data_IF_738143142500
#
_entry.id   IF_738143142500
#
_cell.length_a   1.000
_cell.length_b   1.000
_cell.length_c   1.000
_cell.angle_alpha   90.00
_cell.angle_beta   90.00
_cell.angle_gamma   90.00
#
_symmetry.space_group_name_H-M   'P 1'
#
loop_
_entity.id
_entity.type
_entity.pdbx_description
1 polymer ?
#
# COMPACT_ATOMS: atom_id res chain seq x y z
N UNK A 1 5.95 9.79 -10.75
CA UNK A 1 4.50 9.29 -10.86
C UNK A 1 4.04 8.15 -10.76
N UNK A 2 4.17 7.74 -9.63
CA UNK A 2 3.76 6.07 -9.16
C UNK A 2 2.73 6.35 -8.37
N UNK A 3 1.28 6.35 -9.56
CA UNK A 3 0.22 5.64 -8.68
C UNK A 3 -0.96 5.38 -10.15
N UNK A 4 -0.43 4.38 -11.15
CA UNK A 4 -1.48 4.74 -11.90
C UNK A 4 -1.17 2.98 -12.56
N UNK A 5 -0.39 1.98 -11.76
CA UNK A 5 -0.12 0.37 -11.81
C UNK A 5 -0.55 -0.63 -11.01
N UNK A 6 -1.02 0.00 -10.00
CA UNK A 6 -0.86 -1.08 -8.74
C UNK A 6 -2.00 -2.54 -9.54
N UNK A 7 -0.88 -3.66 -9.20
CA UNK A 7 -1.61 -4.70 -10.72
C UNK A 7 -2.11 -5.52 -9.30
N UNK A 8 -2.14 -5.17 -8.06
CA UNK A 8 -2.56 -6.24 -7.14
C UNK A 8 -3.94 -5.82 -6.41
N UNK A 9 -4.84 -6.84 -6.20
CA UNK A 9 -6.00 -6.52 -5.85
C UNK A 9 -5.88 -5.90 -4.42
N UNK A 10 -4.84 -6.49 -3.61
CA UNK A 10 -5.35 -6.22 -2.02
C UNK A 10 -3.40 -6.14 -1.92
N UNK A 11 -3.36 -5.36 -0.89
CA UNK A 11 -1.52 -5.27 0.01
C UNK A 11 -1.71 -5.39 1.39
N UNK A 12 -0.61 -6.12 1.89
CA UNK A 12 -0.39 -5.77 3.37
C UNK A 12 0.25 -4.06 3.78
N UNK A 13 -0.63 -3.73 4.42
CA UNK A 13 -0.33 -2.43 4.60
C UNK A 13 0.22 -1.55 5.75
N UNK A 14 0.93 -1.01 5.43
CA UNK A 14 2.18 -0.77 7.19
C UNK A 14 1.93 1.01 6.49
N UNK A 15 2.05 1.00 8.03
CA UNK A 15 1.94 3.18 8.12
C UNK A 15 3.42 3.74 8.55
N UNK A 16 3.34 4.96 8.39
CA UNK A 16 4.10 5.33 8.88
C UNK A 16 5.31 5.48 10.42
N UNK A 17 4.28 4.70 11.02
CA UNK A 17 4.86 4.37 12.11
C UNK A 17 5.52 2.96 12.63
N UNK A 18 5.44 2.23 10.93
CA UNK A 18 5.83 0.77 10.98
C UNK A 18 4.53 -0.17 11.99
N UNK A 19 3.31 0.72 11.92
CA UNK A 19 2.21 -0.05 12.16
C UNK A 19 1.78 -1.19 11.56
N UNK A 20 1.46 -2.14 11.24
CA UNK A 20 0.56 -3.39 10.22
C UNK A 20 -1.16 -2.69 10.42
N UNK A 21 -0.97 -2.42 9.51
CA UNK A 21 -2.48 -1.70 9.40
C UNK A 21 -3.12 -3.46 9.44
N UNK A 22 -2.79 -4.60 8.18
CA UNK A 22 -3.25 -5.77 8.22
C UNK A 22 -3.63 -5.39 6.59
N UNK A 23 -4.30 -6.56 5.44
CA UNK A 23 -4.79 -6.75 4.39
C UNK A 23 -5.77 -5.94 4.08
N UNK A 24 -5.35 -5.20 2.93
CA UNK A 24 -6.10 -4.32 2.49
C UNK A 24 -6.24 -4.27 1.09
N UNK A 25 -7.47 -3.60 0.49
CA UNK A 25 -7.49 -3.34 -1.17
C UNK A 25 -6.44 -2.20 -1.39
N UNK A 26 -5.81 -2.61 -2.52
CA UNK A 26 -4.60 -1.54 -3.12
C UNK A 26 -5.48 -0.28 -3.48
N UNK A 27 -6.57 0.23 -3.59
CA UNK A 27 -7.01 1.18 -3.86
C UNK A 27 -7.58 2.33 -2.75
N UNK A 28 -8.06 1.43 -1.33
CA UNK A 28 -7.87 1.97 0.04
C UNK A 28 -6.64 2.41 0.30
N UNK A 29 -5.55 1.60 0.41
CA UNK A 29 -3.93 1.85 0.45
C UNK A 29 -3.68 2.82 -0.18
N UNK A 30 -3.79 3.19 -1.15
CA UNK A 30 -3.58 4.44 -2.10
C UNK A 30 -4.45 5.45 -1.90
N UNK A 31 -5.87 5.43 -1.47
CA UNK A 31 -6.40 7.02 -0.69
C UNK A 31 -6.42 7.36 0.15
N UNK A 32 -5.77 6.62 1.20
CA UNK A 32 -5.32 6.24 2.53
C UNK A 32 -3.46 7.17 2.33
N UNK A 33 -3.28 6.86 1.59
CA UNK A 33 -1.67 7.53 1.29
C UNK A 33 -1.95 8.93 0.98
N UNK A 34 -3.63 8.82 -0.12
CA UNK A 34 -2.88 10.68 -0.59
C UNK A 34 -3.92 11.38 0.49
N UNK A 35 -4.71 10.53 1.31
CA UNK A 35 -5.65 11.44 2.34
C UNK A 35 -4.16 12.08 3.50
N UNK A 36 -3.44 11.36 3.97
CA UNK A 36 -2.34 11.55 4.59
C UNK A 36 -0.79 12.80 3.97
N UNK A 37 -1.41 12.44 2.30
CA UNK A 37 -0.07 13.17 1.76
C UNK A 37 0.95 12.15 1.92
N UNK A 38 0.78 11.26 2.03
CA UNK A 38 2.24 10.25 1.73
C UNK A 38 1.91 9.41 0.12
N UNK A 39 3.16 8.74 -0.41
CA UNK A 39 2.81 8.08 -1.09
C UNK A 39 2.92 6.50 -0.99
N UNK A 40 2.10 5.60 -1.43
CA UNK A 40 1.63 4.09 -1.48
C UNK A 40 3.48 3.66 -2.04
N UNK A 41 4.28 3.00 -1.43
CA UNK A 41 5.58 2.62 -1.95
C UNK A 41 5.18 0.91 -2.02
N UNK A 42 5.78 -0.14 -2.39
CA UNK A 42 5.87 -1.62 -2.26
C UNK A 42 7.24 -2.11 -1.88
N UNK A 43 7.55 -2.00 -0.71
CA UNK A 43 8.76 -2.27 -0.19
C UNK A 43 8.91 -3.68 -0.40
N UNK A 44 8.21 -4.79 -0.44
CA UNK A 44 8.24 -6.29 -0.92
C UNK A 44 6.92 -6.68 -1.59
N UNK A 45 7.57 -6.30 -3.11
CA UNK A 45 6.28 -6.95 -4.25
C UNK A 45 6.33 -8.43 -4.43
N UNK A 46 7.02 -9.22 -4.10
CA UNK A 46 7.57 -10.68 -4.35
C UNK A 46 6.69 -11.32 -2.97
N UNK A 47 6.37 -10.69 -1.94
CA UNK A 47 4.50 -11.14 -0.91
C UNK A 47 3.60 -11.46 -1.65
N UNK A 48 3.15 -12.41 -1.21
CA UNK A 48 1.74 -12.39 -1.47
C UNK A 48 0.98 -12.72 0.08
N UNK A 49 0.09 -11.40 0.17
CA UNK A 49 -0.01 -10.18 -0.46
C UNK A 49 1.63 -9.50 -0.77
N UNK A 50 1.80 -8.67 -1.37
CA UNK A 50 2.75 -7.86 -1.44
C UNK A 50 2.70 -6.96 -0.55
N UNK A 51 3.50 -6.21 0.17
CA UNK A 51 4.01 -5.48 1.61
C UNK A 51 3.89 -4.02 0.37
N UNK A 52 2.98 -2.95 1.51
CA UNK A 52 3.12 -1.54 0.91
C UNK A 52 2.89 -0.93 2.39
#
# INVERSE_FOLDING_TARGET
>A
MANENVRWKEVRLIDENGVQLGVVNSREALSLAKERGYDLVAVASSSNPPVC
#
